data_IF_681327049192
#
_entry.id   IF_681327049192
#
_cell.length_a   1.000
_cell.length_b   1.000
_cell.length_c   1.000
_cell.angle_alpha   90.00
_cell.angle_beta   90.00
_cell.angle_gamma   90.00
#
_symmetry.space_group_name_H-M   'P 1'
#
loop_
_entity.id
_entity.type
_entity.pdbx_description
1 polymer ?
#
# COMPACT_ATOMS: atom_id res chain seq x y z
N UNK A 1 6.60 -17.03 23.22
CA UNK A 1 6.32 -17.63 21.57
C UNK A 1 5.32 -17.42 20.40
N UNK A 2 4.24 -17.14 21.31
CA UNK A 2 3.35 -17.26 20.22
C UNK A 2 3.24 -15.10 19.87
N UNK A 3 3.82 -14.95 20.48
CA UNK A 3 4.26 -13.19 20.37
C UNK A 3 4.68 -13.21 18.94
N UNK A 4 5.26 -13.97 18.30
CA UNK A 4 6.25 -13.71 17.38
C UNK A 4 5.27 -13.16 15.71
N UNK A 5 4.70 -14.48 16.07
CA UNK A 5 3.15 -14.76 14.77
C UNK A 5 2.83 -13.31 14.90
N UNK A 6 2.39 -12.98 16.73
CA UNK A 6 1.45 -11.70 16.65
C UNK A 6 1.99 -10.48 16.03
N UNK A 7 2.87 -10.30 16.03
CA UNK A 7 3.74 -8.99 15.71
C UNK A 7 3.89 -8.77 13.88
N UNK A 8 4.04 -9.92 13.70
CA UNK A 8 4.01 -10.32 12.28
C UNK A 8 2.52 -10.34 11.80
N UNK A 9 1.46 -10.52 12.29
CA UNK A 9 0.36 -10.58 12.35
C UNK A 9 -0.39 -9.16 11.87
N UNK A 10 0.09 -8.47 13.04
CA UNK A 10 -0.41 -7.09 13.43
C UNK A 10 0.72 -6.10 12.27
N UNK A 11 1.87 -6.40 11.98
CA UNK A 11 2.72 -5.39 10.91
C UNK A 11 1.73 -5.86 9.10
N UNK A 12 1.29 -7.15 9.14
CA UNK A 12 0.29 -7.81 8.08
C UNK A 12 -1.00 -6.68 8.06
N UNK A 13 -1.51 -6.54 9.11
CA UNK A 13 -2.73 -5.22 9.40
C UNK A 13 -2.46 -4.07 8.91
N UNK A 14 -0.93 -3.36 9.09
CA UNK A 14 -0.86 -1.99 9.09
C UNK A 14 -0.32 -1.92 7.95
N UNK A 15 -0.09 -2.90 6.95
CA UNK A 15 0.54 -2.59 5.60
C UNK A 15 -0.87 -2.68 4.59
N UNK A 16 -1.81 -3.66 5.32
CA UNK A 16 -3.21 -3.20 4.50
C UNK A 16 -4.11 -2.24 5.02
N UNK A 17 -3.93 -1.84 5.74
CA UNK A 17 -4.03 -0.05 6.48
C UNK A 17 -3.85 0.79 5.26
N UNK A 18 -2.49 0.41 4.41
CA UNK A 18 -1.47 1.47 4.23
C UNK A 18 -0.58 2.47 5.24
N UNK A 19 -0.46 1.90 5.99
CA UNK A 19 0.46 2.23 7.52
C UNK A 19 1.71 2.16 7.28
N UNK A 20 2.44 2.61 6.88
CA UNK A 20 3.90 1.81 6.78
C UNK A 20 4.93 1.87 7.39
N UNK A 21 5.03 3.02 7.79
CA UNK A 21 5.45 3.29 8.77
C UNK A 21 5.36 2.61 10.26
N UNK A 22 4.17 2.07 10.69
CA UNK A 22 3.86 1.31 11.66
C UNK A 22 3.90 0.09 11.57
N UNK A 23 3.71 -0.71 10.25
CA UNK A 23 4.54 -1.95 9.92
C UNK A 23 6.19 -1.65 10.14
N UNK A 24 6.51 -0.92 9.56
CA UNK A 24 8.07 -1.13 10.03
C UNK A 24 9.02 -1.48 11.27
N UNK A 25 8.15 -0.28 12.29
CA UNK A 25 7.89 -0.44 13.93
C UNK A 25 8.30 -1.71 14.65
N UNK A 26 6.73 -2.80 14.20
CA UNK A 26 6.75 -3.39 14.41
C UNK A 26 7.49 -5.32 13.57
N UNK A 27 8.18 -5.05 12.49
CA UNK A 27 8.90 -5.51 11.96
C UNK A 27 10.03 -5.73 12.51
N UNK A 28 10.87 -4.01 13.12
CA UNK A 28 12.01 -4.16 13.85
C UNK A 28 11.90 -4.11 15.29
N UNK A 29 10.69 -4.56 15.84
CA UNK A 29 10.32 -4.91 16.86
C UNK A 29 10.51 -6.94 16.55
N UNK A 30 9.79 -7.60 15.90
CA UNK A 30 10.19 -9.12 15.59
C UNK A 30 11.67 -9.15 15.59
N UNK A 31 12.10 -8.91 14.43
CA UNK A 31 13.88 -8.48 14.50
C UNK A 31 14.54 -8.40 15.43
N UNK A 32 14.27 -7.72 16.68
CA UNK A 32 14.54 -7.60 17.77
C UNK A 32 14.81 -8.58 18.51
N UNK A 33 13.43 -9.20 18.83
CA UNK A 33 12.70 -9.82 19.72
C UNK A 33 13.41 -11.53 19.19
N UNK A 34 13.09 -11.98 17.85
CA UNK A 34 14.26 -13.26 17.40
C UNK A 34 15.83 -13.25 17.54
N UNK A 35 16.12 -11.95 17.32
CA UNK A 35 17.74 -11.94 17.32
C UNK A 35 18.12 -12.01 19.47
N UNK A 36 17.31 -11.72 20.17
CA UNK A 36 17.03 -11.57 22.23
C UNK A 36 17.04 -13.08 22.03
N UNK A 37 15.88 -13.90 21.59
CA UNK A 37 15.39 -15.12 22.22
C UNK A 37 15.69 -16.39 21.24
N UNK A 38 16.17 -15.93 19.66
CA UNK A 38 16.16 -16.67 18.68
C UNK A 38 15.16 -17.40 17.91
N UNK A 39 14.72 -18.10 17.28
CA UNK A 39 13.76 -18.58 16.68
C UNK A 39 13.92 -20.21 16.89
N UNK A 40 12.69 -20.69 17.55
CA UNK A 40 12.64 -22.27 18.33
C UNK A 40 12.31 -23.09 17.15
N UNK A 41 12.82 -24.36 16.40
CA UNK A 41 12.52 -24.90 15.14
C UNK A 41 11.27 -25.48 14.43
N UNK A 42 10.58 -25.51 15.74
CA UNK A 42 9.46 -25.78 15.32
C UNK A 42 8.27 -24.55 14.62
N UNK A 43 8.83 -23.42 15.22
CA UNK A 43 7.99 -22.19 14.73
C UNK A 43 8.38 -21.86 12.77
N UNK A 44 10.52 -22.08 12.97
CA UNK A 44 10.85 -21.80 11.79
C UNK A 44 10.07 -21.80 10.20
N UNK A 45 9.47 -23.18 10.45
CA UNK A 45 8.98 -23.05 8.86
C UNK A 45 7.62 -22.34 8.93
N UNK A 46 6.71 -22.08 10.05
CA UNK A 46 5.34 -21.22 10.05
C UNK A 46 5.80 -19.75 9.56
N UNK A 47 6.75 -19.07 10.40
CA UNK A 47 7.41 -17.64 10.06
C UNK A 47 8.04 -17.92 8.88
N UNK A 48 8.28 -18.48 8.69
CA UNK A 48 9.26 -18.68 7.03
C UNK A 48 8.27 -18.33 6.02
N UNK A 49 7.01 -18.97 6.42
CA UNK A 49 5.91 -18.86 5.12
C UNK A 49 5.36 -17.15 5.57
N UNK A 50 5.11 -16.85 6.64
CA UNK A 50 4.30 -15.64 6.82
C UNK A 50 5.43 -14.34 6.34
N UNK A 51 6.18 -14.11 6.65
CA UNK A 51 7.47 -13.53 6.35
C UNK A 51 7.45 -13.34 4.44
N UNK A 52 7.22 -14.47 3.84
CA UNK A 52 6.91 -14.48 2.34
C UNK A 52 6.01 -14.00 2.22
N UNK A 53 4.57 -14.36 2.74
CA UNK A 53 3.19 -13.73 2.77
C UNK A 53 3.59 -12.00 3.13
N UNK A 54 4.20 -11.69 3.73
CA UNK A 54 4.43 -10.04 4.23
C UNK A 54 5.46 -9.47 2.75
N UNK A 55 6.15 -9.93 2.84
CA UNK A 55 6.78 -9.54 0.99
C UNK A 55 5.66 -9.53 0.14
N UNK A 56 5.38 -10.70 -0.77
CA UNK A 56 4.14 -10.52 -1.77
C UNK A 56 3.01 -9.30 -0.95
N UNK A 57 2.98 -8.98 -0.12
CA UNK A 57 2.05 -8.03 0.12
C UNK A 57 2.42 -6.80 -0.05
N UNK A 58 3.54 -6.33 0.46
CA UNK A 58 4.49 -4.80 0.92
C UNK A 58 4.85 -4.92 -0.51
N UNK A 59 5.06 -5.23 -1.48
CA UNK A 59 5.82 -5.74 -3.02
C UNK A 59 3.94 -4.78 -3.72
N UNK A 60 2.87 -5.97 -3.31
CA UNK A 60 1.54 -5.69 -4.37
C UNK A 60 1.55 -3.94 -3.78
N UNK A 61 1.26 -3.90 -2.24
CA UNK A 61 1.37 -2.70 -2.33
C UNK A 61 1.73 -1.46 -2.83
N UNK A 62 2.95 -1.60 -2.49
CA UNK A 62 3.85 -0.95 -3.13
C UNK A 62 3.72 -0.76 -5.10
N UNK A 63 2.90 -1.70 -5.38
CA UNK A 63 2.90 -1.52 -6.98
C UNK A 63 1.66 -0.64 -6.94
N UNK A 64 0.92 -0.87 -6.08
CA UNK A 64 -0.79 -0.47 -6.22
C UNK A 64 -0.49 0.88 -5.86
N UNK A 65 0.13 1.73 -4.68
CA UNK A 65 0.16 3.10 -4.66
C UNK A 65 1.31 3.64 -5.87
N UNK A 66 2.16 3.11 -6.48
CA UNK A 66 2.45 3.66 -7.79
C UNK A 66 2.01 3.96 -9.03
N UNK A 67 0.75 3.20 -8.61
CA UNK A 67 -0.31 2.71 -9.92
C UNK A 67 -1.48 4.36 -9.69
N UNK A 68 -1.89 4.28 -8.17
CA UNK A 68 -2.19 5.28 -7.44
C UNK A 68 -2.43 6.60 -7.68
N UNK A 69 -0.87 6.96 -7.43
CA UNK A 69 -0.20 8.31 -7.64
C UNK A 69 0.21 8.92 -9.23
N UNK A 70 0.48 7.49 -10.10
CA UNK A 70 0.28 8.19 -11.53
C UNK A 70 -1.09 8.59 -11.38
N UNK A 71 -2.24 7.49 -11.17
CA UNK A 71 -3.73 8.08 -11.67
C UNK A 71 -3.99 9.30 -11.36
N UNK A 72 -4.05 9.97 -9.58
CA UNK A 72 -3.50 11.01 -9.13
C UNK A 72 -3.29 12.46 -10.46
N UNK A 73 -1.96 11.97 -9.96
CA UNK A 73 -1.08 12.85 -11.45
C UNK A 73 -1.54 12.80 -13.17
N UNK A 74 -2.06 12.09 -13.48
CA UNK A 74 -3.12 12.20 -14.51
C UNK A 74 -4.01 13.49 -14.56
N UNK A 75 -4.98 12.74 -13.51
CA UNK A 75 -5.86 13.39 -12.87
C UNK A 75 -5.55 15.35 -12.71
N UNK A 76 -4.80 15.44 -11.76
CA UNK A 76 -4.20 16.93 -12.03
C UNK A 76 -3.57 17.76 -13.53
N UNK A 77 -3.10 16.70 -14.31
CA UNK A 77 -2.75 17.09 -15.40
C UNK A 77 -3.78 17.30 -16.49
N UNK A 78 -5.02 16.54 -16.20
CA UNK A 78 -6.09 16.55 -17.18
C UNK A 78 -6.58 17.86 -16.80
N UNK A 79 -7.01 17.88 -15.55
CA UNK A 79 -7.79 18.96 -14.63
C UNK A 79 -6.84 20.15 -15.04
N UNK A 80 -5.64 20.55 -15.23
CA UNK A 80 -4.86 21.62 -15.81
C UNK A 80 -5.43 22.00 -17.09
N UNK A 81 -5.03 20.60 -17.99
CA UNK A 81 -5.60 20.94 -19.36
C UNK A 81 -6.83 21.60 -19.43
N UNK A 82 -8.25 20.77 -18.85
CA UNK A 82 -9.29 21.63 -19.15
C UNK A 82 -9.24 23.35 -18.46
N UNK A 83 -8.37 23.42 -17.70
CA UNK A 83 -8.61 25.36 -17.28
C UNK A 83 -7.71 26.05 -18.25
N UNK A 84 -7.33 25.42 -19.30
CA UNK A 84 -6.43 26.05 -20.62
C UNK A 84 -7.71 26.50 -21.92
N UNK A 85 -8.65 27.75 -21.21
CA UNK A 85 -8.97 28.55 -22.25
C UNK A 85 -9.99 28.39 -23.47
N UNK A 86 -11.10 28.58 -23.50
CA UNK A 86 -11.32 28.72 -25.03
C UNK A 86 -11.31 30.00 -25.38
N UNK A 87 -10.79 30.08 -26.81
CA UNK A 87 -10.48 31.54 -27.48
C UNK A 87 -11.18 32.73 -27.38
N UNK A 88 -11.93 32.71 -26.25
CA UNK A 88 -12.75 33.86 -26.55
C UNK A 88 -12.78 34.53 -24.85
N UNK A 89 -11.85 33.57 -24.00
CA UNK A 89 -12.07 34.32 -22.41
C UNK A 89 -13.13 34.00 -21.60
N UNK A 90 -14.16 33.63 -22.21
CA UNK A 90 -15.18 32.95 -21.60
C UNK A 90 -15.21 31.29 -20.81
N UNK A 91 -15.59 31.52 -19.52
CA UNK A 91 -15.72 30.31 -18.94
C UNK A 91 -16.93 28.94 -19.48
N UNK A 92 -16.85 28.07 -20.24
CA UNK A 92 -16.91 27.20 -20.31
C UNK A 92 -16.90 26.14 -19.89
N UNK A 93 -18.10 25.70 -18.50
CA UNK A 93 -17.47 24.22 -18.29
C UNK A 93 -18.50 23.12 -18.79
N UNK A 94 -17.88 22.17 -19.35
CA UNK A 94 -18.67 21.16 -20.12
C UNK A 94 -18.37 20.07 -19.31
N UNK A 95 -19.74 20.39 -19.04
CA UNK A 95 -19.81 18.63 -17.81
C UNK A 95 -19.44 17.46 -18.68
N UNK A 96 -18.10 16.67 -18.33
CA UNK A 96 -17.89 15.48 -19.08
C UNK A 96 -18.22 14.26 -18.16
N UNK A 97 -19.25 13.31 -18.10
CA UNK A 97 -19.95 12.57 -17.41
C UNK A 97 -18.71 11.54 -17.68
N UNK A 98 -17.88 11.35 -16.43
CA UNK A 98 -16.90 10.41 -15.94
C UNK A 98 -17.54 8.68 -15.91
N UNK A 99 -17.48 7.62 -16.88
CA UNK A 99 -17.73 6.32 -17.46
C UNK A 99 -17.07 5.73 -16.18
N UNK A 100 -17.80 5.49 -15.28
CA UNK A 100 -18.02 4.36 -14.16
C UNK A 100 -17.84 3.20 -14.81
N UNK A 101 -16.22 2.20 -14.68
CA UNK A 101 -16.00 1.42 -14.99
C UNK A 101 -16.74 0.01 -14.72
N UNK A 102 -17.65 -0.57 -15.24
CA UNK A 102 -17.64 -1.44 -15.30
C UNK A 102 -16.96 -2.81 -14.92
N UNK A 103 -17.35 -3.89 -14.09
CA UNK A 103 -16.37 -4.58 -13.81
C UNK A 103 -17.26 -6.03 -14.24
N UNK A 104 -16.71 -6.64 -14.71
CA UNK A 104 -17.14 -8.34 -14.81
C UNK A 104 -16.09 -9.38 -13.85
#
# INVERSE_FOLDING_TARGET
MADLLHILDRARAEIMKGHAGNALVGLEEFSNRVRQQGVPDHLRPILRKRISELHELAESSLRGARKGAADVRAIILAARSLQTYDNSGQRQVTFTPATVGKRY
#
